data_IF_625778102417
#
_entry.id   IF_625778102417
#
_cell.length_a   1.000
_cell.length_b   1.000
_cell.length_c   1.000
_cell.angle_alpha   90.00
_cell.angle_beta   90.00
_cell.angle_gamma   90.00
#
_symmetry.space_group_name_H-M   'P 1'
#
loop_
_entity.id
_entity.type
_entity.pdbx_description
1 polymer ?
#
# COMPACT_ATOMS: atom_id res chain seq x y z
N UNK A 1 -0.10 -12.59 27.30
CA UNK A 1 0.73 -12.53 25.92
C UNK A 1 0.42 -11.15 25.09
N UNK A 2 1.22 -10.14 24.81
CA UNK A 2 0.96 -8.74 24.01
C UNK A 2 -0.32 -9.98 22.98
N UNK A 3 -1.02 -8.89 22.22
CA UNK A 3 -1.26 -9.04 21.15
C UNK A 3 -0.39 -9.36 20.05
N UNK A 4 -0.62 -9.98 19.34
CA UNK A 4 -0.10 -10.54 17.70
C UNK A 4 -0.42 -9.51 16.94
N UNK A 5 0.17 -7.95 16.57
CA UNK A 5 0.33 -7.43 16.12
C UNK A 5 0.97 -7.51 14.88
N UNK A 6 0.69 -6.70 13.35
CA UNK A 6 1.26 -6.37 12.24
C UNK A 6 1.74 -4.71 12.34
N UNK A 7 2.93 -4.73 11.66
CA UNK A 7 3.40 -3.56 11.68
C UNK A 7 2.52 -2.28 11.35
N UNK A 8 3.30 -0.98 12.02
CA UNK A 8 2.18 -0.18 12.00
C UNK A 8 3.04 0.70 10.82
N UNK A 9 2.18 1.20 9.59
CA UNK A 9 3.70 2.03 8.89
C UNK A 9 2.23 3.32 8.33
N UNK A 10 2.82 4.13 7.56
CA UNK A 10 1.56 5.66 6.83
C UNK A 10 1.66 5.17 6.03
N UNK A 11 0.62 5.74 5.49
CA UNK A 11 0.00 5.74 4.05
C UNK A 11 0.20 7.25 3.51
N UNK A 12 0.87 7.92 2.62
CA UNK A 12 0.94 9.22 2.51
C UNK A 12 0.48 9.23 0.93
N UNK A 13 -0.79 10.07 0.84
CA UNK A 13 -1.59 10.34 -0.47
C UNK A 13 -1.05 11.53 -0.90
N UNK A 14 -1.19 11.60 -2.46
CA UNK A 14 -0.89 12.68 -3.76
C UNK A 14 -1.63 13.96 -3.23
N UNK A 15 -1.94 14.32 -2.41
CA UNK A 15 -2.84 15.58 -1.90
C UNK A 15 -1.97 16.36 -1.55
N UNK A 16 -1.10 15.19 -0.66
CA UNK A 16 -0.06 15.96 0.16
C UNK A 16 0.96 17.04 -0.64
N UNK A 17 1.54 18.02 0.32
CA UNK A 17 2.43 18.60 -0.52
C UNK A 17 4.01 18.26 0.54
N UNK A 18 5.24 17.83 -0.53
CA UNK A 18 6.19 17.73 -0.67
C UNK A 18 6.44 18.19 1.53
N UNK A 19 6.67 19.68 1.80
CA UNK A 19 6.65 19.54 3.39
C UNK A 19 5.75 18.80 3.98
N UNK A 20 4.98 18.71 3.44
CA UNK A 20 3.72 17.78 4.57
C UNK A 20 4.19 16.28 4.85
N UNK A 21 4.82 16.07 3.61
CA UNK A 21 5.32 14.94 3.63
C UNK A 21 6.77 15.14 4.32
N UNK A 22 7.48 15.71 4.19
CA UNK A 22 8.45 15.97 5.35
C UNK A 22 8.62 15.73 6.83
N UNK A 23 7.16 16.65 7.36
CA UNK A 23 6.81 16.88 8.46
C UNK A 23 6.17 15.50 9.24
N UNK A 24 5.23 14.79 7.88
CA UNK A 24 4.66 13.58 8.54
C UNK A 24 6.18 12.64 8.77
N UNK A 25 6.99 12.36 7.63
CA UNK A 25 8.11 11.37 7.87
C UNK A 25 8.92 11.43 9.01
N UNK A 26 9.39 12.83 9.48
CA UNK A 26 9.93 13.34 10.77
C UNK A 26 8.94 12.32 11.91
N UNK A 27 7.74 13.21 11.92
CA UNK A 27 6.95 12.33 13.51
C UNK A 27 6.99 10.73 12.81
N UNK A 28 6.65 10.07 12.18
CA UNK A 28 6.86 8.75 12.09
C UNK A 28 7.79 8.37 12.27
N UNK A 29 8.97 8.77 11.98
CA UNK A 29 10.43 8.09 12.76
C UNK A 29 10.62 8.38 13.63
N UNK A 30 9.86 9.77 14.63
CA UNK A 30 9.97 9.94 15.85
C UNK A 30 8.77 9.10 16.57
N UNK A 31 8.33 8.58 16.02
CA UNK A 31 6.91 7.60 16.96
C UNK A 31 7.53 5.61 16.39
N UNK A 32 7.92 5.67 15.14
CA UNK A 32 8.58 4.33 15.51
C UNK A 32 7.54 3.46 14.20
N UNK A 33 6.64 4.45 13.18
CA UNK A 33 6.25 3.81 12.36
C UNK A 33 7.24 3.02 11.30
N UNK A 34 6.88 1.94 10.79
CA UNK A 34 7.64 1.11 10.52
C UNK A 34 8.06 1.64 8.42
N UNK A 35 7.37 1.92 7.68
CA UNK A 35 7.11 2.38 6.38
C UNK A 35 6.42 3.16 6.00
N UNK A 36 6.53 4.43 5.44
CA UNK A 36 6.22 5.62 4.95
C UNK A 36 5.50 4.72 3.23
N UNK A 37 4.46 4.45 2.83
CA UNK A 37 3.97 4.33 1.68
C UNK A 37 3.37 5.54 0.97
N UNK A 38 4.26 5.85 -0.44
CA UNK A 38 3.45 7.01 -1.08
C UNK A 38 2.71 6.58 -2.20
N UNK A 39 1.82 6.92 -2.17
CA UNK A 39 0.33 6.43 -3.03
C UNK A 39 0.44 7.28 -4.45
N UNK A 40 0.60 6.89 -5.89
CA UNK A 40 1.11 7.25 -6.86
C UNK A 40 -0.99 7.76 -7.49
N UNK A 41 -0.90 8.74 -8.19
CA UNK A 41 -2.06 8.77 -8.94
C UNK A 41 -1.84 9.68 -10.21
N UNK A 42 -1.95 9.02 -11.54
CA UNK A 42 -1.48 9.71 -12.87
C UNK A 42 -1.20 11.19 -12.85
N UNK A 43 -2.78 11.78 -11.88
CA UNK A 43 -2.62 13.37 -12.42
C UNK A 43 -2.73 14.08 -11.35
N UNK A 44 -2.06 13.24 -9.93
CA UNK A 44 -1.84 14.36 -8.73
C UNK A 44 -0.60 14.31 -8.77
N UNK A 45 0.10 14.73 -7.55
CA UNK A 45 1.40 14.89 -7.25
C UNK A 45 2.38 14.20 -7.53
N UNK A 46 3.32 14.25 -8.14
CA UNK A 46 4.55 12.96 -8.41
C UNK A 46 5.24 12.58 -6.96
N UNK A 47 5.48 11.88 -6.83
CA UNK A 47 5.57 11.15 -5.47
C UNK A 47 7.21 11.24 -5.33
N UNK A 48 8.31 10.53 -6.15
CA UNK A 48 9.46 10.55 -6.30
C UNK A 48 10.00 11.67 -5.29
N UNK A 49 9.58 13.39 -6.19
CA UNK A 49 10.35 14.00 -5.14
C UNK A 49 10.14 14.30 -3.95
N UNK A 50 8.68 13.84 -3.20
CA UNK A 50 8.70 13.77 -2.13
C UNK A 50 9.91 12.97 -1.07
N UNK A 51 9.49 11.67 -1.32
CA UNK A 51 10.11 10.52 -1.11
C UNK A 51 11.55 11.10 -1.30
N UNK A 52 12.92 11.19 -2.28
CA UNK A 52 13.73 11.63 -2.10
C UNK A 52 13.68 12.77 -0.99
N UNK A 53 13.01 13.57 -0.85
CA UNK A 53 13.10 14.79 0.58
C UNK A 53 12.32 13.98 1.58
N UNK A 54 11.88 13.20 1.88
CA UNK A 54 11.90 12.39 2.84
C UNK A 54 12.89 11.30 3.24
N UNK A 55 13.69 10.49 2.14
CA UNK A 55 15.13 10.12 2.38
C UNK A 55 16.00 10.73 2.83
N UNK A 56 16.65 12.33 2.58
CA UNK A 56 17.51 13.45 3.17
C UNK A 56 17.26 13.68 4.48
N UNK A 57 15.82 13.35 5.30
CA UNK A 57 15.38 14.00 6.61
C UNK A 57 15.09 13.18 7.59
N UNK A 58 15.53 11.64 7.12
CA UNK A 58 14.96 10.43 8.06
C UNK A 58 16.39 9.83 7.73
N UNK A 59 16.23 8.47 8.53
CA UNK A 59 17.50 7.50 8.82
C UNK A 59 17.04 6.10 9.28
N UNK A 60 16.06 5.95 9.93
CA UNK A 60 15.65 4.88 9.81
C UNK A 60 14.07 4.10 9.13
N UNK A 61 13.27 4.96 8.99
CA UNK A 61 11.53 4.41 8.38
C UNK A 61 12.36 4.32 6.93
N UNK A 62 11.25 2.81 7.04
CA UNK A 62 11.20 2.42 5.21
C UNK A 62 10.78 3.80 4.24
N UNK A 63 11.10 3.91 2.83
CA UNK A 63 10.33 4.30 1.94
C UNK A 63 9.69 3.31 0.79
N UNK A 64 8.27 3.23 0.98
CA UNK A 64 7.82 2.59 0.25
C UNK A 64 7.03 3.14 -1.26
N UNK A 65 7.65 2.93 -1.96
CA UNK A 65 6.62 3.50 -3.47
C UNK A 65 5.37 2.53 -3.81
N UNK A 66 4.29 3.51 -3.51
CA UNK A 66 3.06 2.28 -3.31
C UNK A 66 2.41 3.29 -3.94
N UNK A 67 2.35 2.65 -4.96
CA UNK A 67 2.60 1.81 -6.16
C UNK A 67 3.63 2.54 -7.34
N UNK A 68 4.18 2.61 -7.79
CA UNK A 68 4.70 3.12 -9.45
C UNK A 68 3.44 2.15 -10.25
N UNK A 69 3.46 2.52 -11.41
CA UNK A 69 2.99 2.09 -12.45
C UNK A 69 3.52 2.29 -13.73
N UNK A 70 3.95 1.13 -14.33
CA UNK A 70 4.21 1.01 -15.68
C UNK A 70 3.64 1.61 -16.88
N UNK A 71 2.93 2.09 -16.95
CA UNK A 71 2.15 2.79 -17.96
C UNK A 71 2.69 4.36 -17.69
N UNK A 72 3.16 4.85 -16.89
CA UNK A 72 3.54 6.25 -16.08
C UNK A 72 5.20 5.97 -16.41
N UNK A 73 5.41 5.13 -15.73
CA UNK A 73 7.05 5.08 -15.34
C UNK A 73 7.41 4.01 -16.28
N UNK A 74 7.89 3.69 -17.45
CA UNK A 74 8.54 2.90 -18.17
C UNK A 74 9.50 2.06 -17.39
N UNK A 75 9.18 0.54 -17.26
CA UNK A 75 10.26 -0.44 -16.20
C UNK A 75 11.59 0.16 -16.25
N UNK A 76 12.34 0.29 -17.42
CA UNK A 76 13.57 0.56 -17.02
C UNK A 76 13.82 2.24 -16.24
N UNK A 77 13.03 2.94 -16.38
CA UNK A 77 12.86 4.10 -15.19
C UNK A 77 12.51 3.56 -13.73
N UNK A 78 11.48 2.70 -13.87
CA UNK A 78 11.55 2.32 -12.51
C UNK A 78 12.09 1.83 -11.96
N UNK A 79 13.44 0.78 -12.40
CA UNK A 79 14.86 0.54 -11.86
C UNK A 79 15.74 1.53 -11.73
N UNK A 80 15.95 2.66 -12.52
CA UNK A 80 16.69 3.26 -12.57
C UNK A 80 16.45 4.26 -11.18
N UNK A 81 15.43 4.86 -10.84
CA UNK A 81 14.69 5.67 -10.13
C UNK A 81 14.30 4.82 -8.60
N UNK A 82 14.37 3.96 -8.73
CA UNK A 82 14.08 3.05 -7.56
C UNK A 82 15.93 2.50 -6.88
N UNK A 83 16.65 2.74 -7.58
CA UNK A 83 18.14 2.58 -7.48
C UNK A 83 18.94 3.61 -6.87
N UNK A 84 18.60 4.54 -7.42
CA UNK A 84 18.95 5.84 -6.96
C UNK A 84 18.14 6.54 -5.37
N UNK A 85 17.15 6.17 -5.65
CA UNK A 85 16.58 6.45 -3.79
C UNK A 85 16.61 5.65 -3.10
N UNK A 86 17.26 4.69 -2.99
CA UNK A 86 17.78 3.31 -2.17
C UNK A 86 19.34 3.94 -2.08
N UNK A 87 19.82 3.78 -2.99
CA UNK A 87 21.51 4.87 -2.82
C UNK A 87 21.19 5.94 -1.30
N UNK A 88 20.35 6.86 -1.88
CA UNK A 88 20.34 8.28 -1.66
C UNK A 88 19.47 7.57 0.09
N UNK A 89 18.86 6.49 0.12
CA UNK A 89 18.25 6.32 1.30
C UNK A 89 19.09 5.43 2.38
N UNK A 90 20.32 4.98 2.13
CA UNK A 90 21.16 3.87 2.79
C UNK A 90 20.30 2.38 2.50
N UNK A 91 19.60 1.96 1.64
CA UNK A 91 19.31 0.87 1.48
C UNK A 91 17.72 0.54 2.13
N UNK A 92 16.94 2.08 2.27
CA UNK A 92 15.49 1.55 2.75
C UNK A 92 14.74 1.68 2.14
N UNK A 93 14.92 1.61 0.31
CA UNK A 93 13.68 1.59 0.01
C UNK A 93 12.48 0.76 -0.10
N UNK A 94 11.76 0.46 -0.89
CA UNK A 94 10.83 -1.06 -0.70
C UNK A 94 9.81 -0.65 -1.91
N UNK A 95 9.83 -1.31 -3.18
CA UNK A 95 9.26 -1.30 -4.29
C UNK A 95 8.10 -1.92 -4.62
N UNK A 96 7.47 -0.79 -4.53
CA UNK A 96 5.81 -1.69 -5.00
C UNK A 96 5.24 -0.83 -6.32
N UNK A 97 4.82 -2.19 -6.98
CA UNK A 97 4.53 -1.90 -8.51
C UNK A 97 2.94 -2.32 -8.80
N UNK A 98 2.45 -1.51 -9.17
CA UNK A 98 0.72 -1.79 -9.97
C UNK A 98 0.48 -1.24 -11.02
N UNK A 99 -0.57 -2.29 -11.93
CA UNK A 99 -1.24 -2.04 -13.01
C UNK A 99 -2.19 -0.31 -13.07
N UNK A 100 -2.59 0.16 -12.11
CA UNK A 100 -2.89 1.35 -12.23
C UNK A 100 -4.89 1.40 -12.13
N UNK A 101 -5.61 2.37 -12.40
CA UNK A 101 -6.52 1.97 -12.50
C UNK A 101 -7.12 1.90 -13.67
N UNK A 102 -8.07 1.17 -14.48
CA UNK A 102 -7.92 1.05 -15.74
C UNK A 102 -8.40 2.43 -16.26
N UNK A 103 -9.15 2.93 -15.79
CA UNK A 103 -10.22 4.52 -16.58
C UNK A 103 -8.91 5.46 -16.29
N UNK A 104 -8.28 5.68 -15.79
CA UNK A 104 -6.85 6.49 -15.77
C UNK A 104 -5.82 6.12 -16.57
N UNK A 105 -5.67 4.73 -17.09
CA UNK A 105 -4.76 4.29 -18.02
C UNK A 105 -5.34 4.73 -19.30
N UNK A 106 -6.52 4.87 -19.25
CA UNK A 106 -7.04 5.22 -20.49
C UNK A 106 -7.12 6.73 -20.97
N UNK A 107 -7.16 7.19 -19.54
CA UNK A 107 -6.88 8.67 -20.27
C UNK A 107 -5.73 9.56 -20.74
N UNK A 108 -4.50 7.94 -20.31
CA UNK A 108 -3.62 8.60 -20.78
C UNK A 108 -2.86 7.50 -22.16
N UNK A 109 -4.38 7.56 -22.92
CA UNK A 109 -3.77 6.84 -24.72
C UNK A 109 -3.26 5.32 -24.58
N UNK A 110 -3.05 4.93 -23.57
CA UNK A 110 -2.66 3.91 -23.30
C UNK A 110 -3.11 2.55 -23.19
N UNK A 111 -3.03 1.78 -23.80
CA UNK A 111 -4.11 -0.08 -24.01
C UNK A 111 -3.43 -0.61 -22.36
N UNK A 112 -5.06 -0.83 -21.80
CA UNK A 112 -4.44 -1.55 -20.15
C UNK A 112 -4.49 -2.85 -20.36
N UNK A 113 -3.23 -3.74 -19.99
CA UNK A 113 -2.97 -5.11 -19.63
C UNK A 113 -2.84 -5.41 -18.96
N UNK A 114 -3.21 -5.54 -17.71
CA UNK A 114 -2.79 -5.26 -16.62
C UNK A 114 -1.64 -6.86 -16.05
N UNK A 115 -2.10 -7.68 -16.31
CA UNK A 115 -1.23 -9.23 -16.03
C UNK A 115 0.15 -8.88 -16.99
N UNK A 116 -0.08 -8.55 -18.67
CA UNK A 116 1.31 -8.55 -18.83
C UNK A 116 1.75 -7.17 -18.46
N UNK A 117 1.26 -6.28 -17.92
CA UNK A 117 1.99 -5.03 -17.66
C UNK A 117 2.88 -5.48 -16.42
N UNK A 118 2.70 -6.08 -15.68
CA UNK A 118 2.95 -6.53 -14.02
C UNK A 118 4.38 -7.47 -14.30
N UNK A 119 4.13 -8.25 -15.66
CA UNK A 119 4.86 -9.67 -15.65
C UNK A 119 6.23 -8.98 -16.10
N UNK A 120 5.59 -7.83 -17.42
CA UNK A 120 6.46 -7.55 -18.06
C UNK A 120 7.72 -6.78 -16.77
N UNK A 121 7.15 -5.73 -16.31
CA UNK A 121 7.69 -4.70 -15.31
C UNK A 121 8.54 -5.07 -14.41
N UNK A 122 8.06 -6.40 -13.94
CA UNK A 122 9.04 -7.36 -12.72
C UNK A 122 10.23 -7.46 -13.41
N UNK A 123 9.87 -8.38 -14.45
CA UNK A 123 10.74 -9.56 -14.99
C UNK A 123 12.15 -8.19 -15.81
N UNK A 124 11.90 -7.28 -16.46
CA UNK A 124 12.34 -5.91 -16.58
C UNK A 124 13.53 -5.39 -15.48
N UNK A 125 12.64 -4.55 -14.06
CA UNK A 125 13.29 -4.43 -13.37
C UNK A 125 13.98 -5.19 -12.22
N UNK A 126 13.56 -6.39 -12.27
CA UNK A 126 14.52 -7.27 -11.38
C UNK A 126 16.03 -7.23 -12.01
N UNK A 127 15.70 -7.58 -13.18
CA UNK A 127 16.83 -7.94 -14.30
C UNK A 127 18.21 -6.75 -14.52
N UNK A 128 17.39 -5.45 -14.31
CA UNK A 128 17.95 -4.48 -14.14
C UNK A 128 18.73 -4.24 -12.74
N UNK A 129 18.39 -4.46 -11.73
CA UNK A 129 18.45 -4.40 -10.51
C UNK A 129 19.86 -5.28 -9.81
N UNK A 130 19.61 -6.14 -10.73
CA UNK A 130 20.73 -7.36 -10.75
C UNK A 130 22.23 -7.23 -11.40
N UNK A 131 22.38 -6.12 -12.41
CA UNK A 131 23.19 -5.68 -13.05
C UNK A 131 23.00 -6.32 -14.72
N UNK A 132 22.31 -7.26 -15.39
CA UNK A 132 22.13 -7.92 -16.26
C UNK A 132 21.79 -6.75 -17.02
N UNK A 133 22.46 -6.83 -18.58
CA UNK A 133 22.09 -6.12 -19.60
C UNK A 133 20.86 -7.14 -20.17
N UNK A 134 19.65 -6.72 -20.25
CA UNK A 134 18.04 -7.33 -20.47
C UNK A 134 17.93 -7.28 -21.53
N UNK A 135 17.82 -7.82 -22.29
CA UNK A 135 16.94 -8.11 -23.55
C UNK A 135 15.28 -8.50 -23.39
N UNK A 136 14.50 -8.14 -23.33
CA UNK A 136 12.60 -8.84 -22.49
C UNK A 136 11.86 -8.21 -23.73
N UNK A 137 11.55 -9.53 -24.26
CA UNK A 137 10.21 -9.11 -25.32
C UNK A 137 9.01 -9.59 -24.45
N UNK A 138 8.12 -8.47 -24.22
CA UNK A 138 7.11 -8.93 -23.85
C UNK A 138 5.84 -8.22 -24.41
N UNK A 139 4.58 -8.30 -23.88
CA UNK A 139 3.51 -7.84 -24.53
C UNK A 139 2.77 -6.94 -23.77
N UNK A 140 3.37 -6.21 -23.25
CA UNK A 140 2.90 -4.91 -22.86
C UNK A 140 4.27 -3.65 -22.70
N UNK A 141 5.51 -4.07 -22.62
CA UNK A 141 6.77 -3.76 -22.32
C UNK A 141 7.94 -4.59 -22.85
N UNK A 142 9.10 -3.79 -23.33
CA UNK A 142 10.17 -4.55 -24.20
C UNK A 142 11.31 -3.89 -23.62
N UNK A 143 12.33 -4.60 -23.48
CA UNK A 143 13.64 -3.84 -23.49
C UNK A 143 14.91 -4.43 -24.70
N UNK A 144 15.64 -4.23 -25.31
CA UNK A 144 16.77 -4.37 -25.59
C UNK A 144 17.95 -3.79 -25.54
N UNK A 145 19.05 -5.15 -24.87
CA UNK A 145 20.00 -4.43 -24.42
C UNK A 145 20.13 -3.37 -23.07
N UNK A 146 19.22 -3.23 -22.73
CA UNK A 146 19.22 -1.94 -21.65
C UNK A 146 20.05 -2.63 -20.17
N UNK A 147 20.85 -1.94 -19.62
CA UNK A 147 21.52 -2.17 -18.37
C UNK A 147 21.47 -0.98 -17.71
N UNK A 148 21.66 -0.88 -16.80
CA UNK A 148 21.69 0.46 -15.77
C UNK A 148 23.44 1.16 -15.90
N UNK A 149 23.78 2.15 -15.94
CA UNK A 149 25.18 2.38 -15.92
C UNK A 149 26.04 2.54 -14.87
N UNK A 150 25.31 1.97 -13.70
CA UNK A 150 25.36 2.22 -12.32
C UNK A 150 24.99 1.32 -11.39
N UNK A 151 25.61 0.62 -10.37
CA UNK A 151 25.21 -0.76 -9.79
C UNK A 151 24.63 -0.06 -8.88
N UNK A 152 23.17 -0.63 -8.75
CA UNK A 152 21.84 -1.06 -7.82
C UNK A 152 22.37 -1.22 -6.22
N UNK A 153 22.38 -0.25 -5.41
CA UNK A 153 22.50 -0.88 -3.88
C UNK A 153 22.52 -2.08 -3.24
N UNK A 154 21.20 -2.50 -3.58
CA UNK A 154 21.05 -4.11 -3.32
C UNK A 154 20.18 -4.39 -4.94
N UNK A 155 20.61 -5.39 -5.47
CA UNK A 155 20.26 -6.34 -6.53
C UNK A 155 19.23 -6.97 -6.12
N UNK A 156 19.12 -7.81 -4.68
CA UNK A 156 17.74 -8.45 -4.23
C UNK A 156 16.65 -7.20 -3.53
N UNK A 157 16.56 -6.19 -3.98
CA UNK A 157 15.87 -5.22 -3.53
C UNK A 157 13.93 -5.75 -4.15
N UNK A 158 13.00 -6.37 -2.45
CA UNK A 158 12.02 -6.80 -2.66
C UNK A 158 11.12 -5.89 -3.26
N UNK A 159 10.08 -6.67 -4.38
CA UNK A 159 9.55 -6.01 -5.32
C UNK A 159 7.96 -6.37 -4.59
N UNK A 160 7.14 -5.89 -4.07
CA UNK A 160 5.67 -5.99 -3.64
C UNK A 160 4.70 -5.35 -5.03
N UNK A 161 3.77 -6.44 -5.32
CA UNK A 161 2.63 -6.10 -6.43
C UNK A 161 1.17 -5.45 -5.96
N UNK A 162 0.70 -4.84 -5.88
CA UNK A 162 -0.34 -4.50 -6.02
C UNK A 162 -1.57 -5.20 -6.97
N UNK A 163 -2.65 -6.41 -6.13
CA UNK A 163 -3.10 -7.26 -6.82
C UNK A 163 -4.23 -6.65 -6.22
N UNK A 164 -5.53 -7.30 -7.15
CA UNK A 164 -6.92 -7.56 -6.65
C UNK A 164 -7.65 -8.74 -6.89
N UNK A 165 -7.52 -8.87 -8.10
CA UNK A 165 -8.30 -9.91 -9.18
C UNK A 165 -7.24 -11.07 -8.34
N UNK A 166 -7.98 -12.38 -8.39
CA UNK A 166 -7.59 -13.56 -8.44
C UNK A 166 -6.18 -13.93 -9.36
N UNK A 167 -6.36 -13.92 -10.66
CA UNK A 167 -5.54 -13.49 -11.59
C UNK A 167 -3.94 -13.35 -11.05
N UNK A 168 -4.44 -11.62 -11.04
CA UNK A 168 -3.37 -10.89 -10.33
C UNK A 168 -3.13 -11.09 -9.02
N UNK A 169 -3.56 -11.64 -8.14
CA UNK A 169 -2.84 -12.37 -6.62
C UNK A 169 -2.01 -13.77 -6.85
N UNK A 170 -2.65 -14.99 -8.01
CA UNK A 170 -1.87 -15.77 -8.22
C UNK A 170 -0.64 -15.58 -9.09
N UNK A 171 -0.92 -13.88 -9.94
CA UNK A 171 0.68 -13.67 -10.62
C UNK A 171 1.87 -13.51 -8.99
N UNK A 172 0.96 -12.16 -8.63
CA UNK A 172 1.99 -11.48 -7.52
C UNK A 172 2.39 -13.06 -6.65
N UNK A 173 1.91 -13.80 -6.15
CA UNK A 173 2.74 -14.89 -5.12
C UNK A 173 3.60 -15.64 -6.33
N UNK A 174 3.41 -16.00 -7.53
CA UNK A 174 4.78 -16.46 -8.29
C UNK A 174 5.85 -15.40 -8.96
N UNK A 175 5.56 -14.08 -8.57
CA UNK A 175 6.84 -13.37 -9.18
C UNK A 175 7.21 -12.02 -8.15
N UNK A 176 6.62 -11.91 -6.88
CA UNK A 176 6.51 -10.78 -6.49
C UNK A 176 7.85 -11.85 -4.74
N UNK A 177 7.23 -10.17 -3.73
CA UNK A 177 8.29 -10.75 -2.56
C UNK A 177 7.43 -10.29 -1.87
N UNK A 178 6.04 -9.78 -1.84
CA UNK A 178 5.15 -9.26 -1.42
C UNK A 178 3.99 -8.96 -2.12
N UNK A 179 2.75 -8.66 -1.64
CA UNK A 179 1.38 -7.90 -1.82
C UNK A 179 1.09 -6.51 -1.12
N UNK A 180 0.44 -5.86 -1.59
CA UNK A 180 -0.11 -4.80 -1.41
C UNK A 180 -1.97 -4.91 -1.62
N UNK A 181 -2.28 -5.16 -0.41
CA UNK A 181 -3.59 -5.17 -0.74
C UNK A 181 -4.33 -3.41 -0.56
N UNK A 182 -5.73 -3.00 -1.75
CA UNK A 182 -5.55 -2.14 -1.56
C UNK A 182 -6.65 -1.38 -0.62
N UNK A 183 -6.93 -0.18 -0.33
CA UNK A 183 -7.73 0.10 0.48
C UNK A 183 -10.12 -1.09 0.21
N UNK A 184 -10.53 -0.67 1.10
CA UNK A 184 -11.80 -1.23 0.63
C UNK A 184 -11.92 -2.67 1.22
N UNK A 185 -10.28 -3.06 1.56
CA UNK A 185 -11.02 -4.41 1.76
C UNK A 185 -11.23 -4.96 2.79
N UNK A 186 -12.07 -5.49 3.42
CA UNK A 186 -12.24 -6.42 4.68
C UNK A 186 -11.30 -7.43 5.04
N UNK A 187 -11.26 -7.42 6.44
CA UNK A 187 -10.33 -8.67 6.85
C UNK A 187 -10.86 -10.06 5.86
N UNK A 188 -12.02 -10.35 5.85
CA UNK A 188 -11.88 -11.59 5.18
C UNK A 188 -11.53 -11.70 3.19
N UNK A 189 -11.55 -10.33 3.26
CA UNK A 189 -11.10 -10.41 1.36
C UNK A 189 -9.60 -10.52 1.76
N UNK A 190 -9.06 -9.72 2.70
CA UNK A 190 -7.22 -10.25 2.90
C UNK A 190 -7.38 -11.36 3.46
N UNK A 191 -8.05 -12.23 3.84
CA UNK A 191 -7.67 -13.32 4.07
C UNK A 191 -7.66 -14.56 3.06
N UNK A 192 -8.59 -14.39 1.86
CA UNK A 192 -8.59 -14.98 0.64
C UNK A 192 -7.68 -14.34 -0.05
N UNK A 193 -7.53 -13.22 -0.35
CA UNK A 193 -6.27 -12.78 -1.06
C UNK A 193 -4.59 -13.29 -0.66
N UNK A 194 -4.75 -13.33 0.80
CA UNK A 194 -3.60 -14.33 1.22
C UNK A 194 -3.28 -15.56 1.16
N UNK A 195 -4.26 -16.60 1.01
CA UNK A 195 -4.66 -17.69 0.94
C UNK A 195 -4.24 -18.17 -1.03
N UNK A 196 -4.90 -17.27 -1.57
CA UNK A 196 -4.24 -17.54 -3.17
C UNK A 196 -2.90 -16.83 -3.50
N UNK A 197 -2.20 -16.23 -2.86
CA UNK A 197 -0.69 -15.69 -2.97
C UNK A 197 -0.04 -16.41 -2.39
N UNK A 198 -0.22 -17.03 -0.76
CA UNK A 198 0.28 -18.11 -0.30
C UNK A 198 0.47 -19.21 -0.79
N UNK A 199 -0.54 -20.21 -1.60
CA UNK A 199 -0.76 -21.46 -2.68
C UNK A 199 0.24 -21.05 -3.85
N UNK A 200 0.39 -19.96 -4.55
CA UNK A 200 0.72 -19.27 -5.77
C UNK A 200 2.24 -19.52 -5.38
N UNK A 201 2.49 -18.56 -3.92
CA UNK A 201 3.98 -18.55 -4.03
C UNK A 201 4.54 -20.21 -3.75
N UNK A 202 3.98 -20.95 -2.95
CA UNK A 202 4.59 -22.54 -2.48
C UNK A 202 4.73 -22.60 -4.07
N UNK A 203 3.93 -22.89 -5.19
CA UNK A 203 4.01 -23.44 -6.39
C UNK A 203 5.51 -22.81 -6.89
N UNK A 204 5.63 -21.77 -6.27
CA UNK A 204 7.03 -21.14 -7.10
C UNK A 204 8.11 -21.04 -6.20
N UNK A 205 8.00 -21.96 -5.24
CA UNK A 205 9.01 -22.19 -4.23
C UNK A 205 9.70 -20.94 -3.44
N UNK A 206 9.01 -20.41 -3.02
CA UNK A 206 9.00 -19.25 -2.57
C UNK A 206 8.78 -18.87 -0.63
N UNK A 207 10.13 -19.03 -0.18
CA UNK A 207 9.79 -19.07 1.52
C UNK A 207 9.00 -17.96 1.88
N UNK A 208 9.47 -16.74 1.95
CA UNK A 208 9.21 -15.53 2.40
C UNK A 208 8.29 -14.24 1.65
N UNK A 209 7.24 -14.26 2.13
CA UNK A 209 5.86 -13.75 1.71
C UNK A 209 5.55 -12.10 2.21
N UNK A 210 5.94 -11.21 1.73
CA UNK A 210 5.05 -9.84 2.96
C UNK A 210 4.00 -9.09 2.64
N UNK A 211 3.10 -9.09 3.55
CA UNK A 211 1.46 -8.40 3.07
C UNK A 211 1.32 -7.05 3.71
N UNK A 212 1.13 -6.59 2.94
CA UNK A 212 1.18 -5.14 3.44
C UNK A 212 -0.60 -4.94 3.29
N UNK A 213 -1.67 -4.40 3.95
CA UNK A 213 -2.83 -3.88 3.55
C UNK A 213 -3.01 -2.33 3.77
N UNK A 214 -3.43 -1.37 2.92
CA UNK A 214 -3.90 -0.48 3.01
C UNK A 214 -5.01 -0.44 3.75
N UNK A 215 -5.26 0.96 4.17
CA UNK A 215 -6.62 1.01 5.50
C UNK A 215 -6.55 3.29 5.48
N UNK A 216 -7.84 3.38 5.06
CA UNK A 216 -8.31 4.69 6.57
C UNK A 216 -8.29 4.33 7.87
N UNK A 217 -7.60 5.57 8.52
CA UNK A 217 -8.01 5.47 9.82
C UNK A 217 -7.98 6.64 10.66
N UNK A 218 -9.22 6.48 11.29
CA UNK A 218 -9.44 7.66 12.61
C UNK A 218 -9.09 7.20 14.08
N UNK A 219 -7.88 7.74 14.65
CA UNK A 219 -7.58 6.80 16.02
C UNK A 219 -7.56 8.34 17.06
N UNK A 220 -8.67 8.51 18.11
CA UNK A 220 -8.82 9.86 18.70
C UNK A 220 -9.40 9.14 20.12
N UNK A 221 -9.06 9.86 21.39
CA UNK A 221 -9.83 9.35 22.58
C UNK A 221 -11.30 9.46 22.56
N UNK A 222 -12.58 10.39 21.68
CA UNK A 222 -13.16 10.02 21.40
C UNK A 222 -12.92 9.41 20.28
N UNK A 223 -13.85 7.86 20.80
CA UNK A 223 -14.00 6.97 19.82
C UNK A 223 -15.38 7.17 18.76
N UNK A 224 -16.17 8.36 18.84
CA UNK A 224 -17.03 8.22 18.09
C UNK A 224 -17.17 9.60 16.93
N UNK A 225 -15.75 10.26 17.89
CA UNK A 225 -15.58 11.85 16.57
C UNK A 225 -14.66 11.09 15.55
N UNK A 226 -13.97 9.68 16.09
CA UNK A 226 -13.40 8.82 15.38
C UNK A 226 -13.89 8.14 14.21
N UNK A 227 -15.16 8.03 14.79
CA UNK A 227 -15.87 6.58 13.38
C UNK A 227 -16.52 8.12 12.55
N UNK A 228 -16.97 9.04 13.03
CA UNK A 228 -17.51 10.29 12.21
C UNK A 228 -16.46 10.22 10.91
N UNK A 229 -15.49 10.68 11.63
CA UNK A 229 -14.02 10.77 10.70
C UNK A 229 -13.80 10.38 9.69
N UNK A 230 -13.87 9.02 10.34
CA UNK A 230 -13.22 7.27 9.23
C UNK A 230 -14.74 7.11 8.09
N UNK A 231 -15.87 7.44 8.41
CA UNK A 231 -17.02 7.57 7.67
C UNK A 231 -16.54 8.70 6.55
N UNK A 232 -16.38 9.65 6.48
CA UNK A 232 -15.93 10.66 5.55
C UNK A 232 -14.96 10.12 4.77
N UNK A 233 -14.22 9.90 5.41
CA UNK A 233 -12.71 9.32 4.49
C UNK A 233 -13.01 7.71 3.59
N UNK A 234 -13.86 6.78 4.58
CA UNK A 234 -14.42 5.74 3.63
C UNK A 234 -15.58 5.87 2.32
N UNK A 235 -16.33 7.17 2.31
CA UNK A 235 -17.07 7.74 1.81
C UNK A 235 -16.71 8.10 0.62
N UNK A 236 -15.52 9.47 0.77
CA UNK A 236 -14.75 9.41 -0.20
C UNK A 236 -14.02 8.56 -1.17
N UNK A 237 -13.74 7.61 -0.50
CA UNK A 237 -13.11 6.40 -1.18
C UNK A 237 -13.96 5.75 -2.07
N UNK A 238 -15.42 5.49 -1.67
CA UNK A 238 -15.99 4.98 -2.29
C UNK A 238 -16.57 5.41 -3.63
N UNK A 239 -16.34 6.59 -3.61
CA UNK A 239 -17.06 7.71 -4.65
C UNK A 239 -15.86 7.67 -5.50
N UNK A 240 -14.42 7.62 -5.31
CA UNK A 240 -13.50 7.83 -5.99
C UNK A 240 -13.10 6.22 -6.72
N UNK A 241 -12.98 5.32 -5.77
CA UNK A 241 -13.22 3.62 -6.31
C UNK A 241 -13.78 2.78 -6.17
N UNK A 242 -15.55 2.96 -6.09
CA UNK A 242 -16.21 2.08 -6.38
C UNK A 242 -16.33 2.66 -7.92
N UNK A 243 -16.73 1.42 -9.03
CA UNK A 243 -17.62 1.64 -10.06
C UNK A 243 -18.42 2.22 -9.80
N UNK A 244 -19.00 3.10 -11.20
CA UNK A 244 -20.83 3.48 -11.58
C UNK A 244 -21.09 2.52 -12.61
N UNK A 245 -21.99 2.56 -12.14
CA UNK A 245 -23.44 1.60 -12.85
C UNK A 245 -23.28 0.18 -12.08
N UNK A 246 -23.67 -0.68 -12.70
CA UNK A 246 -24.42 -2.42 -11.92
C UNK A 246 -23.64 -3.12 -12.65
N UNK A 247 -22.67 -2.60 -13.49
CA UNK A 247 -21.63 -4.10 -13.65
C UNK A 247 -19.84 -3.81 -13.29
N UNK A 248 -20.11 -3.85 -11.75
CA UNK A 248 -18.62 -4.42 -11.28
C UNK A 248 -18.13 -5.62 -11.85
N UNK A 249 -16.60 -4.84 -11.27
CA UNK A 249 -15.89 -6.67 -11.73
C UNK A 249 -15.99 -7.31 -10.82
N UNK A 250 -15.48 -8.38 -10.61
CA UNK A 250 -15.45 -9.83 -10.23
C UNK A 250 -15.00 -9.27 -8.61
N UNK A 251 -13.36 -9.13 -8.72
CA UNK A 251 -12.59 -8.60 -7.37
C UNK A 251 -13.64 -7.62 -6.18
N UNK A 252 -14.63 -6.43 -6.86
CA UNK A 252 -15.59 -5.64 -6.23
C UNK A 252 -16.73 -6.43 -5.68
N UNK A 253 -17.58 -7.25 -6.38
CA UNK A 253 -18.28 -8.17 -6.30
C UNK A 253 -18.17 -9.00 -5.08
N UNK A 254 -16.65 -9.64 -4.78
CA UNK A 254 -16.30 -10.20 -3.96
C UNK A 254 -16.15 -9.74 -2.74
N UNK A 255 -15.20 -8.16 -2.87
CA UNK A 255 -15.34 -7.40 -1.57
C UNK A 255 -16.34 -7.19 -1.20
N UNK A 256 -17.40 -6.86 -1.66
CA UNK A 256 -19.08 -6.62 -1.18
C UNK A 256 -19.30 -7.66 -0.84
N UNK A 257 -19.38 -8.57 -0.83
CA UNK A 257 -19.53 -10.22 -0.57
C UNK A 257 -19.40 -10.43 0.87
N UNK A 258 -18.04 -10.15 0.62
CA UNK A 258 -17.02 -10.55 1.99
C UNK A 258 -17.28 -9.34 3.03
N UNK A 259 -17.60 -7.84 2.52
CA UNK A 259 -17.58 -7.10 3.60
C UNK A 259 -18.60 -7.41 4.58
N UNK A 260 -19.77 -8.02 4.33
CA UNK A 260 -21.45 -8.21 5.35
C UNK A 260 -22.40 -6.98 4.75
N UNK A 261 -22.10 -6.09 3.94
CA UNK A 261 -23.16 -4.93 3.44
C UNK A 261 -23.84 -5.56 2.12
N UNK A 262 -25.30 -5.51 1.85
CA UNK A 262 -25.88 -6.19 0.83
C UNK A 262 -26.05 -4.90 -0.53
N UNK A 263 -25.60 -5.93 -1.62
CA UNK A 263 -25.54 -5.22 -2.65
C UNK A 263 -26.49 -3.59 -2.86
N UNK A 264 -27.50 -3.85 -2.47
CA UNK A 264 -28.92 -2.87 -2.63
C UNK A 264 -27.98 -1.23 -1.44
N UNK A 265 -27.87 -1.55 -0.55
CA UNK A 265 -27.30 -0.90 0.77
C UNK A 265 -26.13 -0.22 0.21
N UNK A 266 -25.27 -0.73 -0.60
CA UNK A 266 -24.12 -0.42 -1.12
C UNK A 266 -24.17 0.59 -1.99
N UNK A 267 -25.42 0.39 -3.00
CA UNK A 267 -25.69 0.98 -4.41
C UNK A 267 -26.40 2.42 -3.85
N UNK A 268 -27.33 2.09 -3.00
CA UNK A 268 -27.73 3.18 -2.44
C UNK A 268 -27.13 4.48 -1.66
N UNK A 269 -25.76 3.79 -1.27
CA UNK A 269 -24.67 4.38 0.19
C UNK A 269 -24.52 5.43 -1.24
N UNK A 270 -23.79 4.49 -2.41
CA UNK A 270 -22.92 5.36 -3.78
C UNK A 270 -23.69 6.28 -4.23
N UNK A 271 -24.96 5.90 -4.45
CA UNK A 271 -26.20 7.44 -4.86
C UNK A 271 -26.14 8.51 -4.04
N UNK A 272 -26.79 8.04 -2.70
CA UNK A 272 -26.69 9.40 -1.78
C UNK A 272 -25.41 10.13 -2.05
N UNK A 273 -24.38 9.36 -1.79
CA UNK A 273 -22.70 10.04 -1.61
C UNK A 273 -22.11 10.73 -2.54
N UNK A 274 -22.66 10.20 -3.82
CA UNK A 274 -22.49 11.10 -5.42
C UNK A 274 -23.48 12.69 -5.23
N UNK A 275 -24.76 12.73 -4.97
CA UNK A 275 -25.26 13.38 -4.65
C UNK A 275 -24.75 14.72 -3.89
N UNK A 276 -23.86 14.17 -2.87
CA UNK A 276 -22.84 15.36 -2.06
C UNK A 276 -23.83 14.96 -0.77
N UNK A 277 -24.11 13.79 -0.08
CA UNK A 277 -25.13 14.02 0.97
C UNK A 277 -23.76 13.07 1.57
N UNK A 278 -23.43 13.89 2.98
CA UNK A 278 -22.39 13.81 4.07
C UNK A 278 -22.22 11.99 4.59
N UNK A 279 -21.09 11.82 4.66
CA UNK A 279 -20.66 10.38 4.62
C UNK A 279 -21.67 9.52 5.98
N UNK A 280 -21.24 10.88 7.00
CA UNK A 280 -21.87 9.94 8.56
C UNK A 280 -23.30 9.98 8.35
N UNK A 281 -24.22 10.66 7.54
CA UNK A 281 -25.61 10.25 7.30
C UNK A 281 -25.62 9.24 6.84
N UNK A 282 -24.95 9.16 5.67
CA UNK A 282 -25.10 7.88 4.58
C UNK A 282 -24.59 6.55 5.62
N UNK A 283 -23.73 5.83 5.53
CA UNK A 283 -22.77 5.46 6.38
C UNK A 283 -23.04 4.68 7.59
N UNK A 284 -23.56 3.40 7.67
CA UNK A 284 -23.73 3.06 9.14
C UNK A 284 -21.97 2.43 9.44
N UNK A 285 -21.96 1.53 10.70
CA UNK A 285 -20.85 1.34 11.24
C UNK A 285 -20.40 -0.15 10.50
N UNK A 286 -21.14 -0.77 10.10
CA UNK A 286 -20.96 -2.11 9.25
C UNK A 286 -19.69 -1.29 8.38
N UNK A 287 -19.90 -0.59 7.81
CA UNK A 287 -19.02 0.36 6.29
C UNK A 287 -17.50 0.29 7.17
N UNK A 288 -17.32 0.88 8.43
CA UNK A 288 -16.48 1.52 9.22
C UNK A 288 -15.38 0.12 9.30
N UNK A 289 -16.16 -0.85 10.20
CA UNK A 289 -15.57 -2.12 10.27
C UNK A 289 -15.39 -3.03 9.02
N UNK A 290 -15.96 -3.09 7.99
CA UNK A 290 -15.92 -3.49 6.46
C UNK A 290 -14.18 -2.67 5.76
N UNK A 291 -14.14 -1.13 6.16
CA UNK A 291 -13.29 -0.72 5.41
C UNK A 291 -12.39 0.40 6.02
N UNK A 292 -12.46 0.54 6.79
CA UNK A 292 -11.57 1.14 8.07
C UNK A 292 -10.89 0.61 9.89
N UNK A 293 -10.12 1.72 10.14
CA UNK A 293 -9.74 1.09 11.63
C UNK A 293 -10.47 2.68 12.18
N UNK A 294 -11.02 2.69 13.41
CA UNK A 294 -11.38 3.84 13.70
C UNK A 294 -12.34 3.91 14.87
N UNK A 295 -11.57 4.40 16.17
CA UNK A 295 -12.33 4.54 17.24
C UNK A 295 -11.38 5.33 18.32
N UNK A 296 -10.99 4.69 19.69
CA UNK A 296 -9.87 4.88 20.46
C UNK A 296 -8.76 4.06 20.36
N UNK A 297 -7.69 4.06 20.51
CA UNK A 297 -6.59 3.48 19.96
C UNK A 297 -6.39 2.32 20.32
N UNK A 298 -6.80 1.52 21.53
CA UNK A 298 -7.45 0.33 22.26
C UNK A 298 -8.32 -0.37 21.12
N UNK A 299 -9.22 0.50 20.71
CA UNK A 299 -10.13 -0.47 19.67
C UNK A 299 -9.38 -0.45 18.38
N UNK A 300 -8.77 0.53 17.73
CA UNK A 300 -8.28 0.60 16.10
C UNK A 300 -6.68 -0.53 16.84
N UNK A 301 -6.20 -0.91 18.23
CA UNK A 301 -5.23 -1.73 18.21
C UNK A 301 -6.19 -3.31 17.90
N UNK A 302 -6.84 -3.47 18.08
CA UNK A 302 -8.48 -4.65 18.47
C UNK A 302 -8.56 -4.71 17.02
N UNK A 303 -8.75 -4.19 16.24
CA UNK A 303 -9.06 -4.16 14.71
C UNK A 303 -8.20 -4.50 14.08
N UNK A 304 -6.42 -3.93 14.23
CA UNK A 304 -5.26 -4.27 13.64
C UNK A 304 -5.06 -5.80 13.72
N UNK A 305 -5.16 -6.18 15.11
CA UNK A 305 -4.91 -7.44 15.64
C UNK A 305 -6.14 -8.68 14.46
N UNK A 306 -7.18 -8.29 14.36
CA UNK A 306 -7.96 -8.99 13.25
C UNK A 306 -7.22 -8.71 12.02
N UNK A 307 -6.67 -7.92 11.32
CA UNK A 307 -5.85 -8.00 9.92
C UNK A 307 -4.38 -8.93 10.19
N UNK A 308 -4.06 -8.63 11.44
CA UNK A 308 -2.94 -9.81 11.17
C UNK A 308 -3.35 -11.22 11.60
N UNK A 309 -4.72 -11.94 12.04
CA UNK A 309 -4.59 -12.71 12.24
C UNK A 309 -5.21 -13.15 10.88
N UNK A 310 -5.95 -12.80 9.64
CA UNK A 310 -5.79 -13.12 8.32
C UNK A 310 -4.52 -13.29 7.59
N UNK A 311 -3.85 -12.69 8.16
CA UNK A 311 -2.17 -12.69 7.61
C UNK A 311 -1.57 -11.48 7.51
N UNK A 312 -2.02 -10.45 7.41
CA UNK A 312 -1.06 -8.95 6.98
C UNK A 312 -0.30 -8.78 7.88
N UNK A 313 0.68 -8.52 7.54
CA UNK A 313 2.62 -8.60 8.43
C UNK A 313 2.42 -7.32 8.42
N UNK A 314 2.04 -5.78 7.48
CA UNK A 314 1.46 -4.85 7.76
C UNK A 314 0.61 -4.08 7.45
N UNK A 315 0.36 -2.82 8.27
CA UNK A 315 -0.62 -2.32 8.25
C UNK A 315 -0.29 -0.45 7.73
N UNK A 316 -0.19 -0.46 6.11
CA UNK A 316 -0.14 0.98 5.78
C UNK A 316 -1.32 2.14 5.87
N UNK A 317 -1.59 2.71 7.22
CA UNK A 317 -2.59 3.53 7.66
C UNK A 317 -2.40 4.98 7.06
N UNK A 318 -3.89 5.17 6.30
CA UNK A 318 -3.80 6.73 5.74
C UNK A 318 -4.68 7.57 7.12
N UNK A 319 -4.02 8.12 7.72
CA UNK A 319 -5.11 9.01 9.29
C UNK A 319 -5.96 10.43 8.34
N UNK A 320 -6.85 10.00 8.32
CA UNK A 320 -7.54 10.89 8.28
C UNK A 320 -7.96 12.10 9.17
N UNK A 321 -8.98 13.11 8.93
CA UNK A 321 -9.62 14.38 9.64
C UNK A 321 -8.42 15.50 9.11
N UNK A 322 -8.75 16.38 10.25
CA UNK A 322 -7.36 17.59 10.08
C UNK A 322 -6.86 17.51 10.94
N UNK A 323 -6.01 16.78 11.66
CA UNK A 323 -4.95 16.34 12.40
C UNK A 323 -4.00 15.07 12.42
N UNK A 324 -3.67 14.36 11.07
CA UNK A 324 -3.32 13.64 11.01
C UNK A 324 -1.84 12.79 11.61
N UNK A 325 -1.17 14.12 11.87
CA UNK A 325 0.14 13.56 12.22
C UNK A 325 -0.40 13.28 13.70
N UNK A 326 -1.25 14.38 14.70
CA UNK A 326 -1.37 14.33 16.15
C UNK A 326 -2.33 12.29 16.43
N UNK A 327 -3.06 11.97 15.40
CA UNK A 327 -4.05 11.07 14.84
C UNK A 327 -3.24 10.09 14.67
N UNK A 328 -1.97 9.40 14.33
CA UNK A 328 -0.63 9.01 14.38
C UNK A 328 -0.16 8.78 15.37
N UNK A 329 0.27 10.19 15.93
CA UNK A 329 1.06 9.82 17.61
C UNK A 329 0.81 9.40 18.84
N UNK A 330 -0.43 9.69 18.47
CA UNK A 330 -1.90 8.81 19.37
C UNK A 330 -1.70 7.35 19.22
N UNK A 331 -1.98 7.20 18.36
CA UNK A 331 -2.03 5.82 18.21
C UNK A 331 -0.68 4.67 18.67
N UNK A 332 0.30 5.66 17.88
CA UNK A 332 1.95 5.00 18.30
C UNK A 332 1.87 5.20 19.41
N UNK A 333 1.92 6.66 20.06
CA UNK A 333 1.82 5.74 21.80
C UNK A 333 1.32 4.84 22.77
N UNK A 334 0.08 4.85 22.38
CA UNK A 334 -1.17 3.27 22.43
C UNK A 334 -0.08 1.86 22.34
N UNK A 335 0.64 2.01 21.07
CA UNK A 335 0.75 0.44 20.88
C UNK A 335 2.46 0.10 21.45
N UNK A 336 2.86 1.31 21.92
CA UNK A 336 4.49 1.57 22.83
C UNK A 336 4.09 0.90 23.95
N UNK A 337 3.39 1.41 24.32
CA UNK A 337 2.62 0.96 26.07
C UNK A 337 2.47 -0.40 25.61
N UNK A 338 1.69 -0.89 25.31
CA UNK A 338 1.54 -2.58 25.04
C UNK A 338 2.85 -3.35 24.86
N UNK A 339 3.35 -2.88 24.08
CA UNK A 339 4.59 -3.67 23.53
C UNK A 339 5.88 -2.71 24.38
N UNK A 340 6.70 -2.90 25.48
CA UNK A 340 7.29 -1.51 25.71
C UNK A 340 8.55 -2.03 25.40
N UNK A 341 9.39 -3.01 25.26
CA UNK A 341 10.44 -3.69 24.37
C UNK A 341 10.24 -3.93 23.49
N UNK A 342 9.28 -4.06 22.16
CA UNK A 342 8.77 -4.43 21.42
C UNK A 342 9.24 -3.46 19.98
N UNK A 343 10.43 -3.05 19.61
CA UNK A 343 10.92 -2.27 18.05
C UNK A 343 9.26 -2.37 17.45
N UNK A 344 8.53 -1.22 17.14
CA UNK A 344 7.77 -1.29 15.64
C UNK A 344 8.80 -1.71 14.89
N UNK A 345 8.80 -3.05 14.83
CA UNK A 345 10.29 -3.80 14.57
C UNK A 345 10.53 -2.85 13.29
N UNK A 346 12.10 -2.56 13.43
CA UNK A 346 12.77 -2.17 12.50
C UNK A 346 13.66 -3.71 12.48
N UNK A 347 13.60 -4.40 11.32
CA UNK A 347 14.15 -5.54 11.37
C UNK A 347 15.75 -4.93 10.97
N UNK A 348 16.56 -5.05 11.95
CA UNK A 348 18.33 -4.50 12.08
C UNK A 348 19.11 -5.86 11.17
N UNK A 349 18.22 -6.76 11.19
CA UNK A 349 19.29 -7.86 10.43
C UNK A 349 19.55 -7.95 9.10
N UNK A 350 20.56 -7.11 8.80
CA UNK A 350 21.14 -7.29 7.64
C UNK A 350 22.27 -6.07 7.70
N UNK A 351 23.47 -6.13 8.47
CA UNK A 351 23.98 -4.95 7.93
C UNK A 351 25.18 -5.16 7.14
N UNK A 352 25.08 -5.04 5.96
CA UNK A 352 26.28 -5.10 4.98
C UNK A 352 27.60 -5.75 5.58
N UNK A 353 28.31 -7.04 5.29
CA UNK A 353 29.69 -7.13 5.62
C UNK A 353 30.44 -6.08 5.64
N UNK A 354 31.29 -5.45 6.82
CA UNK A 354 32.37 -4.87 6.61
C UNK A 354 33.16 -5.17 5.25
N UNK A 355 33.52 -3.99 4.89
CA UNK A 355 34.33 -3.89 3.89
C UNK A 355 35.59 -3.10 4.21
N UNK A 356 36.73 -4.54 5.09
CA UNK A 356 37.84 -4.20 5.20
C UNK A 356 38.73 -4.16 3.65
#
# INVERSE_FOLDING_TARGET
MPPDLPRFSLRLHQGLTPQACRALAASAEAHGFHTLWFAENPFGRAILPAVAACAADTSRVRLGLGILNPYQHHPTLIAQEAAVLDELSGGRVRLGIGSGIAQRIAQLGTRYRPLAALTDAVQIVRGLLRHETVTYRGRAFSADRVALEFAAPRPDMPIHLAAMADRSLALCGRLADGLIVSNLCPPAYTARAVAIVRESAAVAERESFDIVQYLPCAARPDGAEAREIAKEAVGAMLIALWPTGNDWPAQRETILRLSGIARPEMVGALDRLRRGERAGRVLDDRFISGFALAGTAEQVIAQAAQYRRVGADELALSFAGPQPAADAAYLARAVKRLIPDGELAIDVRRSPPDSG
#
